data_IF_447267606238
#
_entry.id   IF_447267606238
#
_cell.length_a   1.000
_cell.length_b   1.000
_cell.length_c   1.000
_cell.angle_alpha   90.00
_cell.angle_beta   90.00
_cell.angle_gamma   90.00
#
_symmetry.space_group_name_H-M   'P 1'
#
loop_
_entity.id
_entity.type
_entity.pdbx_description
1 polymer ?
#
# COMPACT_ATOMS: atom_id res chain seq x y z
N UNK A 1 12.62 1.51 9.79
CA UNK A 1 13.25 1.36 8.28
C UNK A 1 11.90 1.05 7.55
N UNK A 2 12.15 1.82 6.46
CA UNK A 2 11.32 1.59 4.95
C UNK A 2 11.78 0.62 3.87
N UNK A 3 11.15 -0.09 3.53
CA UNK A 3 10.96 -1.25 2.64
C UNK A 3 10.51 -1.11 0.89
N UNK A 4 11.42 -1.25 0.32
CA UNK A 4 10.90 -1.13 -1.16
C UNK A 4 9.83 -2.32 -1.57
N UNK A 5 8.96 -1.98 -2.13
CA UNK A 5 7.57 -2.87 -2.16
C UNK A 5 7.27 -2.87 -3.67
N UNK A 6 7.00 -4.16 -4.11
CA UNK A 6 5.60 -4.55 -5.31
C UNK A 6 4.24 -5.03 -4.16
N UNK A 7 3.54 -3.79 -4.44
CA UNK A 7 2.17 -4.08 -3.97
C UNK A 7 1.35 -4.26 -5.21
N UNK A 8 0.10 -5.08 -4.68
CA UNK A 8 -1.22 -5.53 -5.33
C UNK A 8 -2.24 -4.98 -4.76
N UNK A 9 -2.80 -4.30 -5.72
CA UNK A 9 -4.17 -3.50 -5.48
C UNK A 9 -5.30 -4.04 -5.92
N UNK A 10 -6.39 -4.28 -5.49
CA UNK A 10 -7.84 -4.69 -5.31
C UNK A 10 -8.40 -3.14 -5.72
N UNK A 11 -8.79 -2.63 -6.29
CA UNK A 11 -9.60 -1.85 -6.58
C UNK A 11 -11.00 -1.58 -6.07
N UNK A 12 -11.77 -2.59 -5.89
CA UNK A 12 -12.56 -2.84 -4.87
C UNK A 12 -13.09 -2.61 -3.86
N UNK A 13 -12.28 -3.10 -3.31
CA UNK A 13 -11.89 -3.30 -1.60
C UNK A 13 -11.06 -2.24 -1.18
N UNK A 14 -9.92 -1.72 -1.59
CA UNK A 14 -9.14 -0.87 -1.55
C UNK A 14 -7.72 -1.64 -0.83
N UNK A 15 -7.90 -2.56 -0.94
CA UNK A 15 -7.01 -3.94 -0.30
C UNK A 15 -6.02 -3.42 -1.11
N UNK A 16 -4.65 -4.13 -0.24
CA UNK A 16 -3.48 -3.87 -0.77
C UNK A 16 -2.65 -4.51 -0.13
N UNK A 17 -1.85 -5.47 -1.37
CA UNK A 17 -1.46 -6.74 -0.68
C UNK A 17 0.12 -6.38 -0.88
N UNK A 18 1.26 -6.69 -0.27
CA UNK A 18 2.60 -6.98 -0.58
C UNK A 18 3.11 -7.54 0.86
N UNK A 19 4.92 -7.70 -0.03
CA UNK A 19 5.67 -8.46 0.95
C UNK A 19 6.75 -7.54 1.46
N UNK A 20 7.04 -7.66 3.06
CA UNK A 20 8.02 -7.48 3.62
C UNK A 20 8.88 -8.35 4.51
N UNK A 21 10.43 -8.60 4.16
CA UNK A 21 10.97 -9.73 4.67
C UNK A 21 10.59 -10.75 4.55
N UNK A 22 10.17 -10.92 3.63
CA UNK A 22 9.54 -12.35 3.45
C UNK A 22 8.05 -12.74 3.85
N UNK A 23 7.41 -11.95 4.59
CA UNK A 23 6.05 -11.81 5.01
C UNK A 23 4.99 -10.90 4.15
N UNK A 24 4.05 -11.45 3.95
CA UNK A 24 2.55 -10.70 3.68
C UNK A 24 2.18 -10.12 4.20
N UNK A 25 1.71 -8.87 3.77
CA UNK A 25 1.17 -7.60 5.28
C UNK A 25 -0.05 -7.34 3.82
N UNK A 26 -1.41 -7.43 4.31
CA UNK A 26 -2.39 -6.73 3.95
C UNK A 26 -2.76 -5.25 4.62
N UNK A 27 -3.16 -4.50 4.04
CA UNK A 27 -3.32 -2.73 4.57
C UNK A 27 -5.17 -2.62 3.55
N UNK A 28 -5.44 -1.20 4.08
CA UNK A 28 -5.92 -0.85 2.88
C UNK A 28 -6.00 0.80 2.66
N UNK A 29 -6.45 1.36 1.45
CA UNK A 29 -6.22 2.40 1.00
C UNK A 29 -7.37 3.12 0.87
N UNK A 30 -7.74 4.08 1.11
CA UNK A 30 -9.19 5.55 1.17
C UNK A 30 -9.98 5.13 -0.21
N UNK A 31 -8.32 5.68 -1.54
CA UNK A 31 -8.61 5.59 -2.57
C UNK A 31 -8.38 4.87 -3.44
N UNK A 32 -8.14 3.68 -3.99
CA UNK A 32 -7.32 2.89 -4.63
C UNK A 32 -7.27 3.22 -6.12
N UNK A 33 -8.42 3.86 -6.97
CA UNK A 33 -8.23 4.09 -8.30
C UNK A 33 -7.14 5.47 -8.26
N UNK A 34 -7.00 6.53 -7.28
CA UNK A 34 -5.88 7.24 -7.73
C UNK A 34 -4.83 6.54 -6.64
N UNK A 35 -4.49 5.19 -6.31
CA UNK A 35 -3.21 4.74 -6.17
C UNK A 35 -2.57 3.96 -7.23
N UNK A 36 -3.71 3.39 -7.91
CA UNK A 36 -3.52 2.31 -9.38
C UNK A 36 -2.93 3.58 -10.13
N UNK A 37 -3.75 4.63 -10.50
CA UNK A 37 -3.24 5.57 -11.71
C UNK A 37 -1.87 6.28 -11.39
N UNK A 38 -1.44 6.31 -9.97
CA UNK A 38 -0.56 6.87 -9.85
C UNK A 38 0.93 5.78 -9.22
N UNK A 39 0.94 4.85 -9.43
CA UNK A 39 1.82 3.27 -9.00
C UNK A 39 2.34 3.40 -10.24
N UNK A 40 1.49 3.23 -11.51
CA UNK A 40 2.00 2.82 -12.56
C UNK A 40 2.55 4.30 -13.02
N UNK A 41 2.53 5.51 -12.48
CA UNK A 41 3.47 6.32 -12.94
C UNK A 41 4.87 6.48 -11.83
N UNK A 42 5.43 5.98 -11.43
CA UNK A 42 5.84 5.55 -10.69
C UNK A 42 7.44 5.50 -11.32
N UNK A 43 8.36 6.43 -11.17
CA UNK A 43 9.82 6.52 -11.27
C UNK A 43 10.97 5.45 -10.90
N UNK A 44 10.36 4.82 -9.70
CA UNK A 44 10.54 3.87 -8.69
C UNK A 44 9.82 3.50 -7.80
N UNK A 45 10.53 2.01 -7.03
CA UNK A 45 10.05 1.59 -6.73
C UNK A 45 8.90 2.14 -5.54
N UNK A 46 7.73 1.68 -4.98
CA UNK A 46 7.12 2.07 -4.22
C UNK A 46 7.82 2.07 -2.72
N UNK A 47 7.89 2.96 -1.44
CA UNK A 47 8.34 2.39 -0.36
C UNK A 47 7.33 2.20 0.47
N UNK A 48 7.09 1.15 1.45
CA UNK A 48 6.22 1.17 2.50
C UNK A 48 6.80 1.50 3.87
N UNK A 49 6.61 2.33 4.71
CA UNK A 49 7.06 2.95 5.76
C UNK A 49 6.05 2.40 7.53
N UNK A 50 6.94 1.52 7.74
CA UNK A 50 5.84 0.97 8.76
C UNK A 50 5.60 2.13 10.06
N UNK A 51 6.45 2.85 10.35
CA UNK A 51 6.13 3.73 11.57
C UNK A 51 4.96 4.72 11.39
N UNK A 52 4.63 5.19 10.33
CA UNK A 52 3.44 5.90 10.07
C UNK A 52 2.89 4.91 8.70
N UNK A 53 2.95 4.26 8.46
CA UNK A 53 1.88 3.05 8.17
C UNK A 53 1.57 3.93 6.39
N UNK A 54 2.70 4.25 5.86
CA UNK A 54 2.25 4.37 4.50
C UNK A 54 3.01 3.85 3.36
N UNK A 55 2.47 4.27 1.73
CA UNK A 55 3.09 3.82 1.13
C UNK A 55 3.20 5.00 0.30
N UNK A 56 4.67 5.08 0.15
CA UNK A 56 5.45 6.29 -0.70
C UNK A 56 5.85 5.90 -2.47
N UNK A 57 5.17 7.08 -2.72
CA UNK A 57 5.29 6.50 -4.40
C UNK A 57 6.16 8.07 -4.83
N UNK A 58 7.08 7.35 -5.66
CA UNK A 58 7.89 8.61 -6.73
C UNK A 58 7.52 8.94 -8.28
N UNK A 59 6.85 9.75 -8.10
CA UNK A 59 6.04 9.94 -9.38
C UNK A 59 7.13 10.93 -10.15
N UNK A 60 7.57 10.50 -11.58
CA UNK A 60 8.02 11.08 -12.32
C UNK A 60 7.28 12.28 -12.90
N UNK A 61 8.44 13.47 -12.81
CA UNK A 61 7.78 14.74 -13.11
C UNK A 61 9.22 15.36 -14.12
N UNK A 62 8.64 16.13 -14.63
CA UNK A 62 9.99 17.04 -15.40
C UNK A 62 11.04 17.69 -14.86
N UNK A 63 11.93 17.91 -15.28
CA UNK A 63 13.14 18.33 -14.46
C UNK A 63 13.88 17.58 -12.62
N UNK A 64 13.15 16.74 -12.42
CA UNK A 64 13.23 16.04 -11.20
C UNK A 64 13.24 15.22 -11.91
N UNK A 65 14.55 14.21 -11.60
CA UNK A 65 15.23 12.93 -11.80
C UNK A 65 14.91 12.01 -10.78
N UNK A 66 14.59 12.49 -9.35
CA UNK A 66 14.13 11.74 -8.29
C UNK A 66 12.67 11.25 -8.34
N UNK A 67 11.45 12.09 -9.00
CA UNK A 67 10.47 12.21 -9.39
C UNK A 67 9.49 13.14 -7.73
N UNK A 68 8.48 13.47 -7.81
CA UNK A 68 7.66 13.91 -6.57
C UNK A 68 7.43 12.77 -5.69
N UNK A 69 7.51 12.94 -4.29
CA UNK A 69 7.17 11.94 -3.70
C UNK A 69 5.55 12.30 -2.91
N UNK A 70 4.62 10.98 -3.37
CA UNK A 70 3.39 11.24 -2.82
C UNK A 70 2.86 10.06 -1.83
N UNK A 71 2.36 10.08 -0.41
CA UNK A 71 2.22 9.10 0.03
C UNK A 71 0.74 8.48 0.49
N UNK A 72 0.68 7.72 0.62
CA UNK A 72 -0.55 7.45 1.09
C UNK A 72 -0.81 6.34 2.15
N UNK A 73 -1.95 7.01 3.15
CA UNK A 73 -2.16 6.20 4.43
C UNK A 73 -2.66 5.16 4.49
N UNK A 74 -1.97 3.78 4.55
CA UNK A 74 -2.65 2.22 4.81
C UNK A 74 -2.70 2.09 6.08
N UNK A 75 -4.53 1.65 6.11
CA UNK A 75 -4.90 1.24 7.33
C UNK A 75 -4.87 -0.23 7.44
N UNK A 76 -4.54 -0.30 8.53
CA UNK A 76 -5.20 -1.72 9.31
C UNK A 76 -6.39 -2.05 9.78
N UNK A 77 -7.14 -2.75 9.19
CA UNK A 77 -8.25 -3.43 9.74
C UNK A 77 -8.08 -4.79 10.85
N UNK A 78 -8.46 -4.92 12.17
CA UNK A 78 -8.36 -5.97 12.94
C UNK A 78 -9.11 -7.15 11.70
N UNK A 79 -8.21 -8.27 11.50
CA UNK A 79 -8.74 -9.14 11.10
C UNK A 79 -10.12 -9.92 11.77
N UNK A 80 -11.24 -9.85 10.98
CA UNK A 80 -12.27 -10.56 11.38
C UNK A 80 -12.03 -11.83 12.24
N UNK A 81 -11.50 -11.97 13.34
CA UNK A 81 -11.80 -13.33 14.26
C UNK A 81 -13.02 -14.09 13.20
N UNK A 82 -12.79 -15.38 12.98
CA UNK A 82 -13.76 -16.12 12.63
C UNK A 82 -14.81 -15.86 13.80
N UNK A 83 -16.29 -15.82 13.39
CA UNK A 83 -17.08 -15.81 14.18
C UNK A 83 -17.71 -17.13 14.32
N UNK A 84 -16.97 -17.97 15.12
CA UNK A 84 -17.20 -19.18 15.33
C UNK A 84 -18.49 -19.37 16.03
N UNK A 85 -19.21 -20.20 15.61
CA UNK A 85 -20.56 -20.81 15.40
C UNK A 85 -20.94 -20.66 17.35
N UNK A 86 -21.21 -19.80 17.74
CA UNK A 86 -22.07 -19.71 19.29
C UNK A 86 -22.82 -20.87 19.53
N UNK A 87 -22.65 -22.12 19.72
CA UNK A 87 -23.35 -23.45 20.18
C UNK A 87 -23.59 -24.04 18.92
N UNK A 88 -23.69 -25.44 19.16
CA UNK A 88 -24.12 -26.55 18.57
C UNK A 88 -24.83 -27.39 19.43
#
# INVERSE_FOLDING_TARGET
MAYSVLPIIDRQTGQVQFKVQGQWHIRYVCDPARLELLIVRSARRPIFEPATSQLVLSIASSGQPEGQSIAFSLAKFPSLRPLSKLGS
#
